data_IF_433488495677
#
_entry.id   IF_433488495677
#
_cell.length_a   1.000
_cell.length_b   1.000
_cell.length_c   1.000
_cell.angle_alpha   90.00
_cell.angle_beta   90.00
_cell.angle_gamma   90.00
#
_symmetry.space_group_name_H-M   'P 1'
#
loop_
_entity.id
_entity.type
_entity.pdbx_description
1 polymer ?
#
# COMPACT_ATOMS: atom_id res chain seq x y z
N UNK A 1 19.10 -3.89 -24.30
CA UNK A 1 18.77 -4.74 -24.43
C UNK A 1 20.11 -5.88 -24.79
N UNK A 2 20.19 -7.26 -23.91
CA UNK A 2 20.97 -7.69 -24.44
C UNK A 2 20.53 -8.25 -26.54
N UNK A 3 21.82 -8.61 -26.97
CA UNK A 3 21.50 -8.55 -28.70
C UNK A 3 20.69 -10.18 -29.07
N UNK A 4 20.60 -11.10 -28.41
CA UNK A 4 19.22 -12.62 -28.10
C UNK A 4 18.30 -11.99 -27.75
N UNK A 5 18.00 -11.19 -26.55
CA UNK A 5 16.60 -11.11 -26.12
C UNK A 5 15.44 -11.74 -27.00
N UNK A 6 15.21 -12.63 -25.90
CA UNK A 6 13.56 -13.36 -26.61
C UNK A 6 12.37 -12.35 -27.75
N UNK A 7 12.51 -11.68 -27.00
CA UNK A 7 11.66 -10.20 -26.66
C UNK A 7 11.47 -9.44 -27.04
N UNK A 8 12.90 -8.76 -27.21
CA UNK A 8 13.19 -7.38 -27.78
C UNK A 8 13.99 -7.46 -29.00
N UNK A 9 13.94 -8.87 -29.19
CA UNK A 9 15.16 -8.85 -30.74
C UNK A 9 14.34 -8.35 -32.01
N UNK A 10 12.91 -8.46 -31.88
CA UNK A 10 11.89 -8.15 -32.96
C UNK A 10 11.51 -6.37 -33.24
N UNK A 11 12.32 -5.88 -32.05
CA UNK A 11 12.10 -4.40 -31.69
C UNK A 11 13.04 -3.19 -31.89
N UNK A 12 13.11 -2.20 -32.84
CA UNK A 12 14.32 -1.37 -32.89
C UNK A 12 14.29 -0.50 -31.26
N UNK A 13 14.36 -1.31 -29.90
CA UNK A 13 14.80 -1.03 -28.49
C UNK A 13 15.78 -1.24 -27.99
N UNK A 14 16.76 -0.48 -27.82
CA UNK A 14 18.17 -1.29 -27.37
C UNK A 14 18.46 -0.78 -25.55
N UNK A 15 17.13 0.04 -25.24
CA UNK A 15 17.25 0.27 -23.73
C UNK A 15 15.81 0.07 -23.12
N UNK A 16 15.64 0.20 -21.91
CA UNK A 16 14.37 0.04 -20.97
C UNK A 16 14.63 1.73 -20.22
N UNK A 17 13.32 2.23 -20.16
CA UNK A 17 13.45 3.53 -19.53
C UNK A 17 13.53 2.75 -18.24
N UNK A 18 14.52 3.62 -16.93
CA UNK A 18 15.13 3.38 -15.84
C UNK A 18 14.89 4.42 -15.36
N UNK A 19 14.26 4.67 -13.83
CA UNK A 19 14.53 5.70 -12.89
C UNK A 19 15.08 5.75 -12.09
N UNK A 20 16.36 6.56 -11.49
CA UNK A 20 16.55 6.26 -10.05
C UNK A 20 15.45 6.33 -9.15
N UNK A 21 15.55 6.11 -7.94
CA UNK A 21 14.97 6.44 -6.91
C UNK A 21 15.85 7.86 -6.19
N UNK A 22 14.78 8.54 -5.38
CA UNK A 22 15.43 9.60 -4.61
C UNK A 22 16.83 9.16 -3.60
N UNK A 23 17.27 9.88 -3.97
CA UNK A 23 18.55 10.20 -2.74
C UNK A 23 17.76 10.50 -1.13
N UNK A 24 18.52 9.53 -0.07
CA UNK A 24 17.97 9.31 1.23
C UNK A 24 19.15 10.19 1.71
N UNK A 25 18.51 11.21 2.69
CA UNK A 25 19.48 11.63 3.81
C UNK A 25 20.13 11.07 4.79
N UNK A 26 21.15 10.88 5.10
CA UNK A 26 22.11 10.45 6.67
C UNK A 26 21.85 11.28 7.36
N UNK A 27 21.53 10.35 8.46
CA UNK A 27 21.61 11.42 9.95
C UNK A 27 22.31 12.06 10.36
N UNK A 28 22.44 13.28 10.63
CA UNK A 28 23.34 14.78 10.17
C UNK A 28 23.68 15.31 8.96
N UNK A 29 22.88 14.28 8.38
CA UNK A 29 23.41 15.04 6.70
C UNK A 29 24.91 15.09 6.40
N UNK A 30 26.15 14.06 6.92
CA UNK A 30 27.24 14.02 6.16
C UNK A 30 27.18 13.91 4.57
N UNK A 31 28.25 14.18 4.15
CA UNK A 31 28.50 13.92 2.84
C UNK A 31 29.02 12.55 2.46
N UNK A 32 29.18 11.82 1.69
CA UNK A 32 29.65 10.59 0.93
C UNK A 32 28.78 9.54 0.13
N UNK A 33 28.49 8.31 -0.09
CA UNK A 33 27.94 7.07 -0.60
C UNK A 33 26.94 8.06 -0.50
N UNK A 34 25.58 7.68 -2.01
CA UNK A 34 24.16 8.09 -1.82
C UNK A 34 23.72 6.66 -0.82
N UNK A 35 22.59 6.95 -0.16
CA UNK A 35 21.91 6.27 0.15
C UNK A 35 20.19 6.01 0.04
N UNK A 36 19.52 5.35 0.12
CA UNK A 36 18.14 4.86 -0.33
C UNK A 36 17.35 5.24 0.80
N UNK A 37 16.03 5.72 0.61
CA UNK A 37 14.73 5.62 1.45
C UNK A 37 13.91 4.62 1.66
N UNK A 38 13.72 4.03 3.00
CA UNK A 38 12.00 3.41 2.78
C UNK A 38 10.98 4.32 3.29
N UNK A 39 10.31 4.27 2.26
CA UNK A 39 9.09 4.94 2.38
C UNK A 39 8.08 4.47 3.36
N UNK A 40 8.11 3.49 3.18
CA UNK A 40 7.13 2.84 4.30
C UNK A 40 7.75 2.56 5.92
N UNK A 41 6.60 2.11 6.46
CA UNK A 41 7.31 0.92 7.65
C UNK A 41 8.21 0.43 7.48
N UNK A 42 9.32 -0.31 8.76
CA UNK A 42 9.90 -1.13 8.55
C UNK A 42 9.16 -2.32 9.21
N UNK A 43 8.41 -2.20 9.59
CA UNK A 43 7.40 -3.19 10.63
C UNK A 43 6.87 -4.32 9.70
N UNK A 44 6.43 -5.24 9.84
CA UNK A 44 4.74 -5.94 9.15
C UNK A 44 3.68 -5.69 9.79
N UNK A 45 3.15 -4.26 9.51
CA UNK A 45 2.32 -3.56 10.65
C UNK A 45 1.27 -3.06 9.74
N UNK A 46 1.08 -3.94 8.32
CA UNK A 46 -0.27 -3.74 7.27
C UNK A 46 -0.02 -2.19 6.90
N UNK A 47 0.96 -1.32 7.01
CA UNK A 47 1.01 -0.40 5.99
C UNK A 47 0.71 -0.31 4.79
N UNK A 48 0.73 -1.47 3.93
CA UNK A 48 -0.11 -1.25 2.57
C UNK A 48 -1.34 -1.28 2.46
N UNK A 49 -1.88 -1.81 3.50
CA UNK A 49 -3.43 -1.17 4.01
C UNK A 49 -3.92 0.16 4.68
N UNK A 50 -2.97 0.19 5.88
CA UNK A 50 -3.92 1.19 6.33
C UNK A 50 -2.90 2.87 6.34
N UNK A 51 -1.74 2.60 5.25
CA UNK A 51 -0.89 3.59 5.10
C UNK A 51 -0.29 4.08 6.37
N UNK A 52 1.32 4.48 5.90
CA UNK A 52 2.50 4.86 7.05
C UNK A 52 1.88 5.96 7.53
N UNK A 53 1.31 6.85 7.66
CA UNK A 53 1.04 8.31 7.39
C UNK A 53 -0.47 8.13 7.75
N UNK A 54 -0.73 9.33 9.31
CA UNK A 54 -1.80 9.70 9.52
C UNK A 54 -2.82 10.09 8.32
N UNK A 55 -2.49 11.05 7.76
CA UNK A 55 -3.53 11.96 6.92
C UNK A 55 -3.71 10.75 5.60
N UNK A 56 -2.64 9.68 5.36
CA UNK A 56 -3.17 8.57 4.19
C UNK A 56 -4.38 7.90 5.49
N UNK A 57 -4.13 7.48 6.33
CA UNK A 57 -5.23 6.00 7.42
C UNK A 57 -6.27 6.93 7.70
N UNK A 58 -6.19 8.26 7.87
CA UNK A 58 -7.58 9.48 7.80
C UNK A 58 -8.49 9.09 6.76
N UNK A 59 -7.69 9.30 5.79
CA UNK A 59 -8.62 9.53 3.87
C UNK A 59 -9.02 7.89 3.73
N UNK A 60 -8.72 7.08 4.23
CA UNK A 60 -9.17 5.65 3.48
C UNK A 60 -10.28 5.13 4.36
N UNK A 61 -10.37 5.56 5.98
CA UNK A 61 -11.28 5.24 6.88
C UNK A 61 -13.01 5.94 6.29
N UNK A 62 -13.70 5.02 6.51
CA UNK A 62 -15.56 5.27 6.41
C UNK A 62 -15.84 5.76 7.78
N UNK A 63 -14.81 5.71 8.83
CA UNK A 63 -14.78 6.24 10.23
C UNK A 63 -16.43 5.84 10.74
N UNK A 64 -17.55 4.62 9.94
CA UNK A 64 -18.72 4.20 10.03
C UNK A 64 -18.33 2.79 10.72
N UNK A 65 -18.72 2.21 11.67
CA UNK A 65 -18.66 0.92 11.72
C UNK A 65 -17.06 0.20 11.78
N UNK A 66 -15.97 1.22 11.91
CA UNK A 66 -14.70 0.24 11.88
C UNK A 66 -14.34 0.21 10.30
N UNK A 67 -14.70 0.59 9.46
CA UNK A 67 -14.81 0.01 7.77
C UNK A 67 -13.56 0.91 7.15
N UNK A 68 -12.90 0.71 6.33
CA UNK A 68 -12.67 1.45 5.10
C UNK A 68 -13.65 1.65 4.09
N UNK A 69 -12.90 3.08 3.51
CA UNK A 69 -14.40 3.66 2.47
C UNK A 69 -13.84 2.63 1.22
N UNK A 70 -14.77 1.93 0.19
CA UNK A 70 -15.46 0.97 -0.46
C UNK A 70 -16.49 1.55 -1.53
N UNK A 71 -15.73 1.14 -3.01
CA UNK A 71 -16.82 1.86 -3.69
C UNK A 71 -17.84 1.44 -4.00
N UNK A 72 -18.95 1.72 -4.34
CA UNK A 72 -20.29 1.39 -4.93
C UNK A 72 -20.54 0.21 -5.57
N UNK A 73 -18.95 -0.15 -6.78
CA UNK A 73 -18.94 -1.59 -7.75
C UNK A 73 -19.09 -2.40 -6.78
N UNK A 74 -17.99 -2.84 -5.88
CA UNK A 74 -17.71 -3.36 -4.88
C UNK A 74 -18.87 -3.96 -4.06
N UNK A 75 -19.66 -3.04 -3.93
CA UNK A 75 -20.68 -3.40 -2.68
C UNK A 75 -21.76 -3.92 -3.53
N UNK A 76 -22.05 -3.87 -4.87
CA UNK A 76 -23.60 -4.33 -5.70
C UNK A 76 -22.93 -6.04 -6.37
N UNK A 77 -21.60 -6.03 -6.59
CA UNK A 77 -20.63 -7.23 -6.66
C UNK A 77 -20.97 -8.41 -5.70
N UNK A 78 -21.49 -8.05 -4.48
CA UNK A 78 -21.23 -8.48 -3.51
C UNK A 78 -19.92 -8.87 -2.09
N UNK A 79 -18.89 -7.98 -2.65
CA UNK A 79 -18.06 -7.95 -2.20
C UNK A 79 -17.83 -6.74 -0.79
N UNK A 80 -18.79 -6.11 -0.51
CA UNK A 80 -18.73 -5.54 0.53
C UNK A 80 -19.25 -7.25 1.46
N UNK A 81 -18.24 -6.95 2.63
CA UNK A 81 -18.46 -8.13 3.93
C UNK A 81 -20.21 -7.34 4.41
N UNK A 82 -21.20 -7.75 3.51
CA UNK A 82 -22.46 -7.83 4.30
C UNK A 82 -22.59 -8.86 5.06
N UNK A 83 -22.89 -8.73 6.38
CA UNK A 83 -22.98 -9.73 7.23
C UNK A 83 -22.01 -9.88 8.76
N UNK A 84 -21.21 -8.09 8.64
CA UNK A 84 -20.47 -8.32 10.31
C UNK A 84 -21.69 -7.73 11.06
N UNK A 85 -22.37 -7.35 10.60
CA UNK A 85 -23.60 -7.08 11.44
C UNK A 85 -24.62 -8.19 12.12
N UNK A 86 -24.54 -9.56 11.43
CA UNK A 86 -25.25 -10.72 12.16
C UNK A 86 -23.78 -11.37 12.92
N UNK A 87 -22.83 -11.49 12.36
CA UNK A 87 -21.40 -12.31 13.07
C UNK A 87 -21.13 -11.73 14.58
N UNK A 88 -21.28 -10.25 14.50
CA UNK A 88 -20.95 -9.76 15.61
C UNK A 88 -21.87 -9.55 16.87
N UNK A 89 -23.11 -9.69 17.03
CA UNK A 89 -24.45 -9.99 17.62
C UNK A 89 -23.87 -11.51 18.53
N UNK A 90 -23.26 -12.57 17.69
CA UNK A 90 -23.14 -14.03 18.21
C UNK A 90 -22.17 -14.06 18.94
N UNK A 91 -20.56 -13.59 18.90
CA UNK A 91 -19.70 -13.68 19.80
C UNK A 91 -18.19 -12.46 19.78
N UNK A 92 -18.14 -12.66 21.05
CA UNK A 92 -17.68 -11.48 21.63
C UNK A 92 -15.97 -11.81 21.13
N UNK A 93 -15.75 -11.56 20.04
CA UNK A 93 -14.31 -11.51 19.71
C UNK A 93 -14.11 -9.90 19.23
N UNK A 94 -13.42 -9.50 20.17
CA UNK A 94 -12.73 -8.06 20.04
C UNK A 94 -11.98 -8.02 18.50
N UNK A 95 -13.43 -7.67 17.58
CA UNK A 95 -12.70 -7.10 16.02
C UNK A 95 -11.37 -6.25 16.50
N UNK A 96 -10.70 -5.93 15.48
CA UNK A 96 -9.16 -5.63 16.05
C UNK A 96 -9.89 -4.18 15.39
N UNK A 97 -10.66 -3.78 16.39
CA UNK A 97 -11.33 -2.13 16.03
C UNK A 97 -10.44 -1.57 15.86
N UNK A 98 -10.51 -0.66 14.42
CA UNK A 98 -9.69 0.51 13.98
C UNK A 98 -10.37 1.41 15.03
N UNK A 99 -10.12 1.65 16.18
CA UNK A 99 -10.40 2.36 17.29
C UNK A 99 -9.81 3.80 17.44
N UNK A 100 -10.85 5.33 17.64
CA UNK A 100 -11.10 6.32 17.26
C UNK A 100 -10.06 7.35 17.35
#
# INVERSE_FOLDING_TARGET
>A
MPNNDPYYKFYPRKCMDFVRSTSGVKPNCPLGPRHQINVVSSFLDADCIYGGAISTTKRIREFTGGRLKSTKAYRQMGMCINDCNEYLKKNQFESCLMTS
#
